data_IF_270344108225
#
_entry.id   IF_270344108225
#
_cell.length_a   1.000
_cell.length_b   1.000
_cell.length_c   1.000
_cell.angle_alpha   90.00
_cell.angle_beta   90.00
_cell.angle_gamma   90.00
#
_symmetry.space_group_name_H-M   'P 1'
#
loop_
_entity.id
_entity.type
_entity.pdbx_description
1 polymer ?
#
# COMPACT_ATOMS: atom_id res chain seq x y z
N UNK A 1 -24.55 14.29 8.32
CA UNK A 1 -23.18 15.01 7.25
C UNK A 1 -23.95 15.66 6.23
N UNK A 2 -24.19 16.42 4.94
CA UNK A 2 -24.65 16.86 4.33
C UNK A 2 -23.94 16.28 2.75
N UNK A 3 -24.63 15.60 2.00
CA UNK A 3 -24.27 14.40 0.99
C UNK A 3 -25.22 15.19 -0.60
N UNK A 4 -24.37 15.13 -1.33
CA UNK A 4 -25.07 15.22 -2.65
C UNK A 4 -24.35 14.43 -3.58
N UNK A 5 -25.43 13.95 -4.23
CA UNK A 5 -25.65 12.77 -5.10
C UNK A 5 -26.45 12.86 -6.48
N UNK A 6 -25.80 12.98 -7.47
CA UNK A 6 -26.83 13.20 -8.98
C UNK A 6 -27.86 14.77 -8.75
N UNK A 7 -27.10 15.81 -8.06
CA UNK A 7 -27.87 16.96 -7.93
C UNK A 7 -28.79 16.85 -7.01
N UNK A 8 -29.38 15.89 -6.27
CA UNK A 8 -29.86 15.76 -5.11
C UNK A 8 -28.90 16.56 -3.88
N UNK A 9 -29.73 16.97 -2.83
CA UNK A 9 -28.87 17.27 -1.57
C UNK A 9 -29.46 16.08 -0.55
N UNK A 10 -29.24 15.64 0.14
CA UNK A 10 -29.31 14.79 1.28
C UNK A 10 -28.58 14.93 2.21
N UNK A 11 -29.78 15.56 3.76
CA UNK A 11 -29.35 15.12 5.22
C UNK A 11 -28.84 13.93 5.74
N UNK A 12 -27.74 13.25 5.39
CA UNK A 12 -27.41 11.64 5.72
C UNK A 12 -27.13 12.27 7.61
N UNK A 13 -27.91 11.68 8.28
CA UNK A 13 -28.06 11.41 9.86
C UNK A 13 -27.11 10.04 9.82
N UNK A 14 -26.17 9.25 10.35
CA UNK A 14 -26.12 8.72 11.01
C UNK A 14 -26.26 8.02 12.07
N UNK A 15 -26.89 8.34 13.08
CA UNK A 15 -27.74 7.90 13.94
C UNK A 15 -29.15 7.30 13.46
N UNK A 16 -29.59 8.33 12.24
CA UNK A 16 -31.11 7.71 11.86
C UNK A 16 -30.39 6.16 11.14
N UNK A 17 -30.03 5.47 11.89
CA UNK A 17 -30.06 3.63 11.30
C UNK A 17 -31.66 3.70 10.84
N UNK A 18 -32.24 2.85 9.58
CA UNK A 18 -33.67 3.27 9.13
C UNK A 18 -33.72 1.62 10.04
N UNK A 19 -34.49 1.98 11.46
CA UNK A 19 -35.02 0.89 12.22
C UNK A 19 -36.30 0.70 11.97
N UNK A 20 -36.45 0.41 10.28
CA UNK A 20 -37.58 -0.15 10.17
C UNK A 20 -37.37 -1.79 10.70
N UNK A 21 -37.67 -1.93 11.79
CA UNK A 21 -37.40 -3.42 12.71
C UNK A 21 -38.04 -4.44 12.27
N UNK A 22 -38.92 -4.07 11.26
CA UNK A 22 -40.18 -5.24 10.60
C UNK A 22 -39.65 -6.30 9.81
N UNK A 23 -38.51 -7.04 9.70
CA UNK A 23 -37.87 -7.58 9.14
C UNK A 23 -36.78 -8.34 9.67
N UNK A 24 -36.87 -8.14 11.23
CA UNK A 24 -35.66 -8.28 12.18
C UNK A 24 -35.76 -9.95 13.31
N UNK A 25 -37.30 -9.89 12.94
CA UNK A 25 -37.53 -10.87 13.80
C UNK A 25 -37.17 -12.21 13.93
N UNK A 26 -37.35 -12.71 12.42
CA UNK A 26 -36.92 -14.17 11.75
C UNK A 26 -36.44 -13.87 10.58
N UNK A 27 -35.54 -13.99 10.03
CA UNK A 27 -35.19 -14.40 8.57
C UNK A 27 -34.50 -16.12 8.28
N UNK A 28 -34.95 -16.54 7.75
CA UNK A 28 -34.58 -17.62 7.43
C UNK A 28 -33.36 -17.80 6.49
N UNK A 29 -31.87 -18.90 6.68
CA UNK A 29 -30.75 -18.13 5.97
C UNK A 29 -30.66 -18.01 4.65
N UNK A 30 -30.42 -17.00 3.68
CA UNK A 30 -30.22 -16.45 2.67
C UNK A 30 -29.03 -17.41 2.31
N UNK A 31 -29.58 -18.11 1.04
CA UNK A 31 -28.72 -18.82 0.01
C UNK A 31 -28.17 -18.03 -1.17
N UNK A 32 -27.15 -17.76 -1.46
CA UNK A 32 -26.58 -16.94 -2.67
C UNK A 32 -25.24 -17.86 -3.67
N UNK A 33 -25.89 -17.68 -4.52
CA UNK A 33 -25.12 -18.27 -5.22
C UNK A 33 -24.25 -17.71 -6.54
N UNK A 34 -23.08 -17.65 -6.80
CA UNK A 34 -22.05 -16.58 -7.36
C UNK A 34 -20.69 -17.42 -7.91
N UNK A 35 -20.90 -17.54 -9.27
CA UNK A 35 -19.88 -18.63 -10.08
C UNK A 35 -19.74 -20.02 -9.54
N UNK A 36 -20.88 -20.52 -9.40
CA UNK A 36 -20.62 -21.82 -8.88
C UNK A 36 -20.59 -22.55 -7.54
N UNK A 37 -19.91 -20.63 -6.45
CA UNK A 37 -19.99 -21.15 -5.42
C UNK A 37 -21.44 -20.68 -4.72
N UNK A 38 -21.74 -21.28 -3.60
CA UNK A 38 -22.69 -20.90 -2.38
C UNK A 38 -22.26 -20.42 -1.48
N UNK A 39 -23.19 -19.43 -1.56
CA UNK A 39 -22.85 -18.73 0.24
C UNK A 39 -24.03 -19.27 1.21
N UNK A 40 -23.89 -19.31 2.16
CA UNK A 40 -25.09 -19.27 3.39
C UNK A 40 -24.86 -18.09 4.35
N UNK A 41 -25.60 -17.26 4.35
CA UNK A 41 -25.67 -15.93 4.93
C UNK A 41 -27.18 -16.46 5.59
N UNK A 42 -26.62 -16.42 7.23
CA UNK A 42 -27.68 -16.64 8.48
C UNK A 42 -28.10 -14.92 9.09
N UNK A 43 -29.06 -14.81 8.74
CA UNK A 43 -28.91 -13.34 9.42
C UNK A 43 -29.12 -13.27 10.75
N UNK A 44 -29.67 -14.38 11.51
CA UNK A 44 -29.74 -14.05 12.68
C UNK A 44 -28.39 -14.28 13.34
N UNK A 45 -27.62 -14.81 13.10
CA UNK A 45 -25.81 -14.71 13.61
C UNK A 45 -25.54 -13.46 13.86
N UNK A 46 -25.40 -13.48 15.43
CA UNK A 46 -24.68 -12.41 16.02
C UNK A 46 -23.40 -11.78 15.24
N UNK A 47 -23.85 -10.56 14.71
CA UNK A 47 -22.69 -10.04 14.64
C UNK A 47 -21.61 -10.35 14.83
N UNK A 48 -20.36 -10.74 13.84
CA UNK A 48 -19.19 -11.15 14.76
C UNK A 48 -18.71 -10.00 15.11
N UNK A 49 -18.48 -9.85 16.70
CA UNK A 49 -18.17 -9.20 17.31
C UNK A 49 -16.59 -8.21 16.64
N UNK A 50 -16.87 -7.24 16.73
CA UNK A 50 -15.68 -5.95 15.92
C UNK A 50 -14.51 -7.07 16.21
N UNK A 51 -13.43 -7.19 16.04
CA UNK A 51 -12.33 -7.79 16.24
C UNK A 51 -11.57 -6.44 16.38
N UNK A 52 -11.26 -6.26 17.46
CA UNK A 52 -10.60 -5.11 18.39
C UNK A 52 -9.37 -4.60 17.50
N UNK A 53 -9.49 -4.42 16.06
CA UNK A 53 -8.20 -4.40 14.77
C UNK A 53 -6.95 -3.63 15.84
N UNK A 54 -6.43 -4.76 15.96
CA UNK A 54 -4.92 -4.32 16.64
C UNK A 54 -3.96 -3.60 16.13
N UNK A 55 -3.53 -2.37 16.68
CA UNK A 55 -3.47 -1.29 16.06
C UNK A 55 -1.95 -1.91 14.83
N UNK A 56 -1.61 -1.89 13.83
CA UNK A 56 -1.06 -1.98 12.69
C UNK A 56 -0.31 -0.94 11.60
N UNK A 57 0.71 -0.87 11.35
CA UNK A 57 1.38 -0.47 10.29
C UNK A 57 0.99 -0.61 9.20
N UNK A 58 0.46 0.00 8.01
CA UNK A 58 0.51 -0.04 6.87
C UNK A 58 1.16 0.46 5.97
N UNK A 59 2.09 0.02 4.76
CA UNK A 59 2.64 0.95 3.58
C UNK A 59 1.86 0.89 2.43
N UNK A 60 1.49 2.32 1.88
CA UNK A 60 1.20 1.71 0.91
C UNK A 60 1.99 3.25 -0.05
N UNK A 61 2.32 3.06 -1.35
CA UNK A 61 3.07 3.52 -2.28
C UNK A 61 4.77 4.47 -1.69
N UNK A 62 5.07 3.66 -0.50
CA UNK A 62 6.42 4.19 0.29
C UNK A 62 5.87 4.93 1.37
N UNK A 63 4.40 5.31 1.63
CA UNK A 63 4.25 6.16 3.13
C UNK A 63 3.45 5.21 3.80
N UNK A 64 3.84 6.07 4.51
CA UNK A 64 3.68 4.53 6.00
C UNK A 64 2.41 5.19 7.17
N UNK A 65 1.59 4.54 7.18
CA UNK A 65 0.23 4.66 8.19
C UNK A 65 -0.54 3.90 8.88
N UNK A 66 -1.05 4.77 9.95
CA UNK A 66 -1.00 3.78 11.24
C UNK A 66 -2.69 3.93 11.75
N UNK A 67 -2.86 2.42 11.40
CA UNK A 67 -4.75 2.27 12.18
C UNK A 67 -4.95 1.75 13.32
N UNK A 68 -5.71 2.28 14.07
CA UNK A 68 -6.07 1.82 15.52
C UNK A 68 -5.54 2.60 16.33
N UNK A 69 -4.58 3.48 16.39
CA UNK A 69 -4.51 4.02 17.75
C UNK A 69 -4.35 5.07 17.83
N UNK A 70 -5.14 5.44 19.27
CA UNK A 70 -5.57 6.01 19.84
C UNK A 70 -5.66 7.52 19.85
N UNK A 71 -4.54 7.85 19.66
CA UNK A 71 -3.45 9.17 20.27
C UNK A 71 -2.84 9.83 18.79
N UNK A 72 -2.92 9.48 17.60
CA UNK A 72 -2.83 9.45 16.65
C UNK A 72 -0.84 9.61 16.66
N UNK A 73 -0.72 8.69 15.79
CA UNK A 73 0.72 8.16 15.63
C UNK A 73 1.46 7.43 16.92
N UNK A 74 1.80 6.57 17.25
CA UNK A 74 2.66 5.66 18.13
C UNK A 74 4.01 6.12 18.24
N UNK A 75 3.77 6.91 19.46
CA UNK A 75 5.90 7.62 19.57
C UNK A 75 6.35 6.01 19.62
N UNK A 76 6.90 5.79 18.70
CA UNK A 76 7.90 4.36 18.13
C UNK A 76 9.34 4.86 19.27
N UNK A 77 9.35 4.20 19.77
CA UNK A 77 11.34 4.38 19.93
C UNK A 77 12.03 3.85 18.33
N UNK A 78 12.74 4.93 18.39
CA UNK A 78 13.03 5.02 17.06
C UNK A 78 14.04 4.02 17.36
N UNK A 79 13.58 3.00 16.36
CA UNK A 79 14.84 1.96 16.08
C UNK A 79 15.72 2.29 14.79
N UNK A 80 16.73 2.95 15.48
CA UNK A 80 17.88 3.07 14.70
C UNK A 80 18.07 2.33 13.66
N UNK A 81 17.64 2.49 12.92
CA UNK A 81 18.43 1.79 11.75
C UNK A 81 19.51 2.75 10.74
N UNK A 82 20.31 2.54 11.12
CA UNK A 82 21.83 3.15 11.06
C UNK A 82 23.16 2.48 10.49
N UNK A 83 22.98 1.22 10.19
CA UNK A 83 24.23 0.29 9.66
C UNK A 83 24.00 -0.41 8.29
N UNK A 84 22.73 -0.99 8.21
CA UNK A 84 22.50 -1.60 6.61
C UNK A 84 21.97 -0.47 5.67
N UNK A 85 21.30 0.30 5.88
CA UNK A 85 21.27 1.19 4.77
C UNK A 85 22.52 1.90 4.30
N UNK A 86 23.51 2.11 5.06
CA UNK A 86 24.84 2.46 4.95
C UNK A 86 25.80 1.85 4.01
N UNK A 87 25.67 0.30 3.98
CA UNK A 87 26.10 -0.94 3.47
C UNK A 87 25.56 -0.77 1.70
N UNK A 88 24.05 -0.59 1.40
CA UNK A 88 23.41 -0.51 0.63
C UNK A 88 24.23 0.42 -0.13
N UNK A 89 24.11 1.79 0.19
CA UNK A 89 25.02 2.59 -1.10
C UNK A 89 25.91 2.70 -0.84
N UNK A 90 26.89 1.96 -0.53
CA UNK A 90 28.02 1.80 -0.50
C UNK A 90 28.11 0.36 -2.06
N UNK A 91 27.73 -0.48 -1.24
CA UNK A 91 27.45 -1.48 -2.53
C UNK A 91 26.75 -1.49 -3.70
N UNK A 92 25.98 -0.86 -3.93
CA UNK A 92 25.24 0.09 -5.38
C UNK A 92 26.16 1.09 -6.04
N UNK A 93 26.95 1.90 -5.64
CA UNK A 93 28.03 2.85 -5.98
C UNK A 93 28.79 2.07 -7.02
N UNK A 94 29.81 0.79 -6.20
CA UNK A 94 29.94 -0.36 -7.10
C UNK A 94 29.65 -0.96 -7.66
N UNK A 95 28.66 -1.39 -8.09
CA UNK A 95 27.46 -1.99 -8.80
C UNK A 95 27.61 -1.23 -10.40
N UNK A 96 27.47 0.24 -9.48
CA UNK A 96 27.06 1.09 -10.70
C UNK A 96 28.38 1.57 -11.47
N UNK A 97 29.71 1.34 -11.17
CA UNK A 97 30.91 2.02 -11.30
C UNK A 97 31.19 0.20 -12.55
N UNK A 98 31.37 -0.69 -11.89
CA UNK A 98 31.46 -2.32 -12.26
C UNK A 98 30.86 -2.58 -13.65
N UNK A 99 29.21 -1.94 -13.99
CA UNK A 99 28.38 -2.17 -14.55
C UNK A 99 29.04 -0.61 -16.05
N UNK A 100 28.98 0.66 -15.13
CA UNK A 100 29.79 1.58 -16.79
C UNK A 100 31.52 1.00 -17.15
N UNK A 101 32.26 0.30 -16.27
CA UNK A 101 33.16 -0.08 -16.83
C UNK A 101 32.69 -1.09 -17.78
N UNK A 102 32.22 -2.23 -17.64
CA UNK A 102 31.94 -3.12 -18.59
C UNK A 102 31.63 -2.74 -19.72
N UNK A 103 30.39 -1.70 -19.55
CA UNK A 103 30.04 -1.26 -21.07
C UNK A 103 31.27 -0.43 -21.92
N UNK A 104 31.62 0.07 -20.80
CA UNK A 104 32.86 0.88 -21.71
C UNK A 104 33.94 0.37 -22.40
N UNK A 105 34.15 -1.07 -21.98
CA UNK A 105 34.59 -2.49 -23.02
C UNK A 105 34.30 -2.52 -24.20
N UNK A 106 32.86 -2.95 -23.48
CA UNK A 106 32.41 -3.48 -24.53
C UNK A 106 32.02 -2.51 -25.85
N UNK A 107 31.48 -1.53 -25.59
CA UNK A 107 31.37 -0.48 -26.11
C UNK A 107 33.00 -0.04 -27.84
N UNK A 108 33.67 0.53 -26.33
CA UNK A 108 35.38 0.13 -27.26
C UNK A 108 35.79 -1.14 -28.23
N UNK A 109 35.04 -2.15 -27.69
CA UNK A 109 35.32 -3.65 -28.66
C UNK A 109 34.59 -3.31 -29.80
N UNK A 110 33.39 -2.93 -29.50
CA UNK A 110 32.18 -2.51 -30.75
C UNK A 110 32.64 -1.33 -31.97
N UNK A 111 33.78 -0.57 -31.58
CA UNK A 111 33.51 0.72 -32.12
C UNK A 111 32.76 1.46 -31.58
N UNK A 112 31.63 1.29 -31.29
CA UNK A 112 30.87 2.67 -30.70
C UNK A 112 31.61 3.79 -29.94
N UNK A 113 32.22 4.75 -30.77
CA UNK A 113 32.19 5.77 -30.39
C UNK A 113 31.37 7.15 -29.68
N UNK A 114 30.06 7.22 -29.88
CA UNK A 114 28.83 7.61 -29.45
C UNK A 114 28.57 7.42 -28.21
N UNK A 115 28.32 6.14 -27.93
CA UNK A 115 28.20 5.44 -27.15
C UNK A 115 29.09 5.46 -26.12
N UNK A 116 30.44 5.35 -26.06
CA UNK A 116 31.51 5.38 -25.38
C UNK A 116 31.70 7.36 -24.82
N UNK A 117 30.96 7.73 -25.77
CA UNK A 117 31.62 9.37 -25.46
C UNK A 117 30.28 9.57 -24.02
N UNK A 118 28.77 9.17 -24.22
CA UNK A 118 28.42 9.13 -23.37
C UNK A 118 28.16 8.11 -22.29
N UNK A 119 29.05 7.53 -22.31
CA UNK A 119 29.12 6.55 -20.94
C UNK A 119 30.47 7.31 -20.07
N UNK A 120 31.16 7.76 -21.01
CA UNK A 120 32.14 8.33 -20.43
C UNK A 120 31.63 9.96 -19.43
N UNK A 121 30.92 10.56 -20.00
CA UNK A 121 30.21 11.78 -19.41
C UNK A 121 29.32 11.14 -18.35
N UNK A 122 28.43 9.98 -18.35
CA UNK A 122 28.19 9.41 -16.80
C UNK A 122 29.19 9.40 -15.92
N UNK A 123 30.23 8.55 -16.28
CA UNK A 123 31.21 8.24 -15.61
C UNK A 123 31.90 9.30 -14.85
N UNK A 124 31.88 10.61 -15.60
CA UNK A 124 32.42 12.07 -14.49
C UNK A 124 31.44 12.41 -13.84
N UNK A 125 29.81 12.02 -14.16
CA UNK A 125 28.92 12.97 -13.66
C UNK A 125 28.62 11.60 -11.69
N UNK A 126 29.30 10.77 -11.98
CA UNK A 126 29.18 9.74 -10.94
C UNK A 126 30.12 10.09 -9.53
N UNK A 127 31.06 10.63 -10.26
CA UNK A 127 32.19 10.46 -9.23
C UNK A 127 31.98 11.85 -8.71
#
# INVERSE_FOLDING_TARGET
MRLIYRGVEYEYDPTQGTGDDRFSRFREPIMLTYRGNHYQLDPNRPVRSKVEQQPRELIYRGNRYWVGYPDGKPTLPTVSKPRQAANLTVTHRENLQRNLQRRIEIARQKGDNALLALLEAERRQIV
#
